data_IF_362198713403
#
_entry.id   IF_362198713403
#
_cell.length_a   1.000
_cell.length_b   1.000
_cell.length_c   1.000
_cell.angle_alpha   90.00
_cell.angle_beta   90.00
_cell.angle_gamma   90.00
#
_symmetry.space_group_name_H-M   'P 1'
#
loop_
_entity.id
_entity.type
_entity.pdbx_description
1 polymer ?
#
# COMPACT_ATOMS: atom_id res chain seq x y z
N UNK A 1 -16.32 -12.19 -13.90
CA UNK A 1 -16.39 -10.34 -13.71
C UNK A 1 -16.83 -9.87 -14.45
N UNK A 2 -16.83 -8.49 -15.01
CA UNK A 2 -17.89 -7.30 -15.57
C UNK A 2 -17.55 -7.41 -16.96
N UNK A 3 -18.64 -7.42 -17.50
CA UNK A 3 -18.79 -6.76 -19.12
C UNK A 3 -18.56 -5.71 -19.89
N UNK A 4 -18.18 -4.29 -18.18
CA UNK A 4 -17.58 -3.27 -18.74
C UNK A 4 -16.47 -2.90 -17.54
N UNK A 5 -15.58 -1.89 -17.62
CA UNK A 5 -14.72 -1.25 -16.66
C UNK A 5 -15.32 -1.00 -15.82
N UNK A 6 -14.87 -0.88 -14.45
CA UNK A 6 -15.60 -0.69 -13.31
C UNK A 6 -16.02 0.15 -13.00
N UNK A 7 -16.84 0.95 -12.67
CA UNK A 7 -17.47 2.25 -12.85
C UNK A 7 -17.65 2.67 -11.41
N UNK A 8 -18.62 1.86 -10.81
CA UNK A 8 -18.83 2.05 -9.13
C UNK A 8 -17.74 1.98 -8.15
N UNK A 9 -17.31 2.77 -7.16
CA UNK A 9 -16.64 2.11 -6.51
C UNK A 9 -16.88 0.97 -5.28
N UNK A 10 -18.22 0.35 -5.73
CA UNK A 10 -18.46 -1.04 -5.31
C UNK A 10 -18.08 -1.79 -6.04
N UNK A 11 -17.87 -1.84 -7.30
CA UNK A 11 -17.06 -2.67 -8.46
C UNK A 11 -15.88 -2.61 -7.81
N UNK A 12 -15.11 -1.50 -7.77
CA UNK A 12 -13.49 -1.29 -7.58
C UNK A 12 -12.69 -2.28 -6.57
N UNK A 13 -14.38 -2.21 -5.48
CA UNK A 13 -13.84 -2.92 -3.68
C UNK A 13 -14.01 -4.13 -4.20
N UNK A 14 -14.49 -4.80 -5.31
CA UNK A 14 -14.52 -6.52 -5.48
C UNK A 14 -13.25 -6.99 -6.48
N UNK A 15 -12.74 -6.23 -6.45
CA UNK A 15 -11.61 -6.53 -7.64
C UNK A 15 -10.17 -6.60 -6.88
N UNK A 16 -9.43 -7.96 -6.42
CA UNK A 16 -8.40 -8.16 -6.32
C UNK A 16 -7.05 -7.12 -6.85
N UNK A 17 -6.04 -6.75 -6.13
CA UNK A 17 -4.95 -5.90 -6.68
C UNK A 17 -4.46 -6.32 -7.54
N UNK A 18 -4.01 -7.91 -7.23
CA UNK A 18 -3.46 -8.84 -8.33
C UNK A 18 -3.72 -8.66 -9.39
N UNK A 19 -5.20 -8.84 -9.51
CA UNK A 19 -5.90 -9.15 -11.21
C UNK A 19 -5.29 -7.62 -11.67
N UNK A 20 -5.80 -6.71 -11.15
CA UNK A 20 -5.52 -5.83 -11.58
C UNK A 20 -4.10 -4.92 -12.32
N UNK A 21 -3.27 -5.53 -11.19
CA UNK A 21 -2.14 -5.67 -11.74
C UNK A 21 -1.55 -6.69 -13.10
N UNK A 22 -2.07 -7.89 -12.93
CA UNK A 22 -2.50 -8.76 -14.13
C UNK A 22 -2.93 -8.38 -15.61
N UNK A 23 -3.66 -7.79 -15.08
CA UNK A 23 -4.85 -6.94 -16.39
C UNK A 23 -3.81 -5.74 -17.10
N UNK A 24 -2.66 -5.10 -16.60
CA UNK A 24 -2.61 -3.44 -16.89
C UNK A 24 -1.25 -3.86 -16.84
N UNK A 25 -0.03 -4.80 -16.88
CA UNK A 25 0.89 -5.21 -17.10
C UNK A 25 0.94 -5.46 -18.45
N UNK A 26 2.47 -5.06 -19.09
CA UNK A 26 2.70 -6.08 -20.43
C UNK A 26 2.45 -5.07 -21.58
N UNK A 27 2.71 -5.15 -22.24
CA UNK A 27 1.91 -4.78 -23.79
C UNK A 27 0.89 -5.28 -24.74
N UNK A 28 0.11 -4.88 -25.56
CA UNK A 28 -1.44 -5.48 -26.04
C UNK A 28 -0.41 -5.69 -27.78
N UNK A 29 -0.29 -7.02 -27.97
CA UNK A 29 0.11 -7.01 -29.53
C UNK A 29 -0.92 -7.39 -30.50
N UNK A 30 -1.69 -7.64 -30.04
CA UNK A 30 -3.29 -7.32 -30.82
C UNK A 30 -4.38 -6.68 -30.60
N UNK A 31 -5.15 -6.00 -31.12
CA UNK A 31 -6.57 -5.99 -30.54
C UNK A 31 -7.53 -5.13 -31.74
N UNK A 32 -7.71 -5.62 -32.61
CA UNK A 32 -8.44 -5.11 -33.79
C UNK A 32 -9.57 -4.47 -33.65
N UNK A 33 -10.26 -4.89 -32.62
CA UNK A 33 -11.35 -4.36 -31.91
C UNK A 33 -11.47 -3.23 -31.26
N UNK A 34 -10.24 -3.17 -30.30
CA UNK A 34 -10.12 -2.06 -29.48
C UNK A 34 -10.68 -2.53 -27.99
N UNK A 35 -11.70 -3.53 -28.15
CA UNK A 35 -12.27 -3.63 -27.05
C UNK A 35 -11.80 -3.98 -25.69
N UNK A 36 -10.23 -4.94 -26.06
CA UNK A 36 -9.55 -5.18 -24.63
C UNK A 36 -8.87 -3.86 -24.59
N UNK A 37 -8.29 -2.75 -25.42
CA UNK A 37 -7.32 -1.69 -25.49
C UNK A 37 -8.34 -0.60 -24.70
N UNK A 38 -9.54 -0.35 -25.00
CA UNK A 38 -10.16 0.33 -24.00
C UNK A 38 -10.24 -0.20 -22.60
N UNK A 39 -10.51 -1.64 -22.26
CA UNK A 39 -11.09 -1.79 -21.14
C UNK A 39 -9.95 -1.57 -20.23
N UNK A 40 -8.67 -2.19 -21.13
CA UNK A 40 -7.06 -1.71 -19.89
C UNK A 40 -7.09 -0.50 -20.07
N UNK A 41 -7.29 0.84 -20.66
CA UNK A 41 -6.93 1.64 -20.97
C UNK A 41 -7.92 3.08 -19.59
N UNK A 42 -8.73 1.74 -19.20
CA UNK A 42 -9.60 2.56 -17.98
C UNK A 42 -8.99 2.02 -16.93
N UNK A 43 -8.81 0.73 -16.56
CA UNK A 43 -8.04 0.48 -15.98
C UNK A 43 -6.77 0.97 -15.50
N UNK A 44 -6.27 1.20 -16.62
CA UNK A 44 -4.76 2.21 -16.02
C UNK A 44 -4.60 3.61 -15.84
N UNK A 45 -5.97 4.47 -16.27
CA UNK A 45 -6.39 5.25 -15.13
C UNK A 45 -5.85 5.19 -13.73
N UNK A 46 -6.40 4.09 -12.91
CA UNK A 46 -5.87 3.62 -11.33
C UNK A 46 -7.36 3.75 -11.01
N UNK A 47 -7.23 3.38 -9.59
CA UNK A 47 -8.31 3.69 -8.86
C UNK A 47 -9.57 4.98 -8.37
N UNK A 48 -10.25 5.09 -8.37
CA UNK A 48 -11.46 6.44 -8.14
C UNK A 48 -10.34 6.47 -6.62
N UNK A 49 -10.21 7.96 -6.87
CA UNK A 49 -9.12 8.46 -5.63
C UNK A 49 -10.00 8.35 -4.49
N UNK A 50 -11.31 8.25 -3.82
CA UNK A 50 -11.55 7.95 -2.74
C UNK A 50 -11.50 6.27 -2.20
N UNK A 51 -11.45 5.69 -3.49
CA UNK A 51 -10.97 3.95 -2.97
C UNK A 51 -9.67 3.90 -3.08
N UNK A 52 -8.71 4.71 -3.29
CA UNK A 52 -7.53 4.75 -3.44
C UNK A 52 -7.20 5.56 -1.91
N UNK A 53 -7.67 6.17 -1.42
CA UNK A 53 -7.51 6.89 -0.24
C UNK A 53 -7.72 5.75 0.64
N UNK A 54 -8.76 5.48 0.83
CA UNK A 54 -9.65 4.32 1.44
C UNK A 54 -8.49 2.88 2.13
N UNK A 55 -7.70 2.14 0.62
CA UNK A 55 -6.70 1.89 0.80
C UNK A 55 -5.42 1.95 1.13
N UNK A 56 -4.69 3.55 1.48
CA UNK A 56 -3.95 4.28 1.93
C UNK A 56 -4.09 4.05 3.24
N UNK A 57 -5.15 4.85 3.92
CA UNK A 57 -5.72 4.69 5.20
C UNK A 57 -6.00 3.36 6.02
N UNK A 58 -6.16 2.54 5.00
CA UNK A 58 -5.87 0.68 5.94
C UNK A 58 -3.98 0.59 5.81
N UNK A 59 -3.92 0.70 4.74
CA UNK A 59 -1.98 0.38 4.98
C UNK A 59 -1.18 1.31 6.12
N UNK A 60 -1.46 2.66 5.41
CA UNK A 60 -1.08 3.51 6.61
C UNK A 60 -1.29 2.75 8.57
N UNK A 61 -2.28 2.09 8.65
CA UNK A 61 -2.54 1.56 10.03
C UNK A 61 -2.29 0.10 10.28
N UNK A 62 -1.98 -0.43 9.30
CA UNK A 62 -1.79 -2.03 9.12
C UNK A 62 0.38 -1.89 9.59
N UNK A 63 0.60 -1.04 8.74
CA UNK A 63 2.37 -0.72 8.91
C UNK A 63 2.37 -0.20 10.38
N UNK A 64 1.73 1.19 10.81
CA UNK A 64 1.96 1.02 12.52
C UNK A 64 2.09 0.04 13.09
N UNK A 65 0.82 -0.65 12.95
CA UNK A 65 0.48 -2.01 13.93
C UNK A 65 1.64 -2.64 14.06
N UNK A 66 1.49 -3.52 12.36
CA UNK A 66 2.81 -4.36 12.50
C UNK A 66 4.45 -4.07 12.97
N UNK A 67 4.51 -2.86 12.14
CA UNK A 67 5.91 -2.20 12.71
C UNK A 67 6.06 -1.58 13.44
N UNK A 68 5.51 -0.38 13.44
CA UNK A 68 6.28 0.77 15.01
C UNK A 68 5.39 0.01 16.17
N UNK A 69 4.60 -0.98 16.13
CA UNK A 69 4.01 -1.51 17.74
C UNK A 69 4.15 -2.80 17.76
N UNK A 70 4.10 -4.01 16.77
CA UNK A 70 3.72 -5.01 17.25
C UNK A 70 5.35 -5.85 16.84
N UNK A 71 5.92 -5.34 15.84
CA UNK A 71 7.86 -6.10 15.81
C UNK A 71 8.69 -5.85 16.80
N UNK A 72 8.50 -4.60 17.72
CA UNK A 72 9.33 -3.96 18.68
C UNK A 72 9.04 -4.88 19.71
N UNK A 73 7.60 -5.14 20.05
CA UNK A 73 6.92 -5.31 21.46
C UNK A 73 7.37 -6.89 21.90
N UNK A 74 7.19 -7.51 20.22
CA UNK A 74 7.31 -9.25 20.34
C UNK A 74 8.89 -9.53 20.58
N UNK A 75 10.36 -8.74 19.97
CA UNK A 75 11.21 -9.06 20.22
C UNK A 75 11.85 -8.45 21.86
N UNK A 76 10.81 -8.08 22.43
CA UNK A 76 11.17 -7.62 23.87
C UNK A 76 10.65 -8.58 24.50
N UNK A 77 9.59 -9.32 24.34
CA UNK A 77 9.15 -10.38 24.91
C UNK A 77 10.00 -11.43 24.29
N UNK A 78 10.84 -11.72 23.58
CA UNK A 78 12.02 -13.19 22.92
C UNK A 78 10.89 -14.05 22.07
N UNK A 79 9.45 -13.11 21.21
CA UNK A 79 8.51 -14.15 20.80
C UNK A 79 8.85 -14.26 19.19
N UNK A 80 9.68 -14.33 18.80
CA UNK A 80 10.37 -14.21 17.57
C UNK A 80 9.78 -14.82 16.45
N UNK A 81 8.22 -15.74 16.53
CA UNK A 81 7.66 -16.27 15.54
C UNK A 81 6.62 -14.94 14.95
N UNK A 82 6.11 -14.33 16.50
CA UNK A 82 5.08 -12.98 16.14
C UNK A 82 6.11 -12.02 15.13
N UNK A 83 7.16 -11.84 15.88
CA UNK A 83 8.03 -10.96 14.90
C UNK A 83 8.58 -10.55 13.72
N UNK A 84 8.72 -12.43 13.42
CA UNK A 84 8.24 -12.91 12.00
C UNK A 84 7.50 -12.35 11.13
N UNK A 85 6.41 -12.56 11.67
CA UNK A 85 5.26 -12.54 11.20
C UNK A 85 4.76 -10.70 11.03
N UNK A 86 4.86 -9.89 11.89
CA UNK A 86 4.65 -8.41 12.01
C UNK A 86 5.58 -8.06 11.24
N UNK A 87 6.81 -8.56 11.10
CA UNK A 87 7.83 -7.50 9.73
C UNK A 87 7.33 -8.18 8.42
N UNK A 88 6.80 -9.66 8.20
CA UNK A 88 5.94 -9.54 6.56
C UNK A 88 4.94 -9.15 6.46
N UNK A 89 3.73 -8.97 7.45
CA UNK A 89 2.69 -8.22 7.43
C UNK A 89 2.99 -5.98 7.16
N UNK A 90 4.51 -5.96 7.59
CA UNK A 90 4.93 -4.57 7.93
C UNK A 90 5.25 -4.16 6.14
N UNK A 91 6.04 -5.50 6.15
CA UNK A 91 6.33 -5.43 4.17
C UNK A 91 5.53 -4.88 3.40
N UNK A 92 4.56 -6.33 3.68
CA UNK A 92 3.43 -6.48 2.45
C UNK A 92 2.76 -5.02 2.45
N UNK A 93 1.97 -4.50 4.00
CA UNK A 93 1.27 -3.23 3.99
C UNK A 93 2.72 -1.82 3.24
N UNK A 94 3.40 -1.69 3.66
CA UNK A 94 4.70 -1.02 3.11
C UNK A 94 4.31 -1.09 1.21
N UNK A 95 4.84 -2.26 0.82
CA UNK A 95 5.08 -1.96 -0.25
C UNK A 95 3.52 -1.46 -0.83
N UNK A 96 2.51 -2.32 -1.01
CA UNK A 96 1.05 -2.01 -1.10
C UNK A 96 0.83 0.13 -1.28
N UNK A 97 1.15 0.43 -0.01
CA UNK A 97 0.95 1.69 0.12
C UNK A 97 2.08 2.27 -1.27
N UNK A 98 2.79 1.97 -1.38
CA UNK A 98 3.97 2.70 -2.01
C UNK A 98 3.57 3.26 -3.37
N UNK A 99 3.14 1.56 -4.06
CA UNK A 99 1.81 0.95 -4.79
C UNK A 99 0.97 1.92 -5.42
N UNK A 100 0.25 2.50 -4.18
CA UNK A 100 -0.73 3.54 -3.78
C UNK A 100 -0.72 4.88 -4.00
N UNK A 101 0.38 4.98 -3.59
CA UNK A 101 1.11 6.61 -3.43
C UNK A 101 1.60 7.05 -5.28
N UNK A 102 2.00 6.12 -5.98
CA UNK A 102 2.18 5.41 -7.15
C UNK A 102 1.18 5.72 -8.15
N UNK A 103 -0.14 5.49 -7.91
CA UNK A 103 -1.22 5.16 -8.77
C UNK A 103 -1.32 3.66 -9.43
N UNK A 104 -0.32 2.92 -9.23
CA UNK A 104 0.00 2.04 -9.29
C UNK A 104 -0.84 0.51 -8.52
N UNK A 105 -0.78 -0.54 -9.22
CA UNK A 105 -1.82 -1.57 -8.20
C UNK A 105 -0.81 -2.86 -7.69
N UNK A 106 -0.80 -3.28 -6.97
CA UNK A 106 -0.06 -4.11 -6.32
C UNK A 106 0.47 -5.63 -6.75
N UNK A 107 1.85 -5.77 -7.18
CA UNK A 107 1.65 -7.19 -7.83
C UNK A 107 1.21 -8.23 -7.08
N UNK A 108 1.70 -9.97 -7.57
CA UNK A 108 1.69 -10.72 -6.89
C UNK A 108 2.58 -10.42 -5.45
N UNK A 109 2.59 -11.47 -4.42
CA UNK A 109 3.61 -10.74 -3.26
C UNK A 109 5.16 -11.00 -3.90
N UNK A 110 5.02 -11.66 -4.48
CA UNK A 110 6.85 -12.61 -5.30
C UNK A 110 7.67 -11.64 -6.20
N UNK A 111 6.79 -10.82 -6.96
CA UNK A 111 7.24 -9.58 -7.59
C UNK A 111 7.29 -8.30 -6.56
N UNK A 112 5.97 -7.99 -6.07
CA UNK A 112 5.74 -7.08 -5.20
C UNK A 112 7.11 -5.99 -5.02
N UNK A 113 8.16 -6.69 -4.23
CA UNK A 113 9.15 -5.97 -3.74
C UNK A 113 9.91 -5.40 -5.07
N UNK A 114 10.58 -6.31 -5.88
CA UNK A 114 11.32 -5.88 -7.02
C UNK A 114 10.48 -4.56 -7.51
N UNK A 115 9.48 -5.22 -7.64
CA UNK A 115 8.57 -3.38 -8.76
C UNK A 115 8.59 -2.50 -8.34
N UNK A 116 9.29 -2.23 -6.48
CA UNK A 116 9.37 -1.14 -6.29
C UNK A 116 10.78 -0.39 -7.12
N UNK A 117 11.50 -0.94 -7.30
CA UNK A 117 12.56 -0.42 -8.29
C UNK A 117 12.33 0.71 -9.33
N UNK A 118 10.86 0.74 -9.91
CA UNK A 118 10.76 1.64 -11.10
C UNK A 118 9.46 2.02 -10.89
N UNK A 119 9.57 2.38 -9.43
CA UNK A 119 8.28 3.69 -8.71
C UNK A 119 9.43 4.84 -8.98
N UNK A 120 8.71 5.78 -9.34
CA UNK A 120 8.88 7.16 -9.23
C UNK A 120 9.34 7.95 -7.97
N UNK A 121 7.90 7.43 -6.94
CA UNK A 121 8.04 8.06 -5.71
C UNK A 121 8.22 7.08 -4.79
N UNK A 122 9.39 7.04 -3.37
CA UNK A 122 9.63 6.51 -2.51
C UNK A 122 10.00 4.98 -3.12
N UNK A 123 10.64 4.70 -4.22
CA UNK A 123 10.49 3.32 -4.91
C UNK A 123 11.70 2.72 -4.37
N UNK A 124 12.62 3.37 -4.47
CA UNK A 124 14.02 2.61 -4.48
C UNK A 124 14.41 2.90 -2.66
N UNK A 125 14.23 4.11 -2.07
CA UNK A 125 14.00 4.22 -0.80
C UNK A 125 13.65 3.14 0.31
N UNK A 126 12.25 2.54 -0.27
CA UNK A 126 11.41 1.16 -0.06
C UNK A 126 11.98 -0.18 -0.40
N UNK A 127 12.20 -0.17 -1.16
CA UNK A 127 13.32 -1.34 -1.25
C UNK A 127 14.68 -1.54 -1.25
N UNK A 128 15.40 -0.76 -0.15
CA UNK A 128 16.63 -1.02 0.45
C UNK A 128 16.06 -1.03 1.89
N UNK A 129 15.27 -0.11 2.52
CA UNK A 129 14.61 -0.44 3.22
C UNK A 129 13.58 -1.38 4.06
N UNK A 130 13.01 -1.89 3.09
CA UNK A 130 12.50 -3.75 3.23
C UNK A 130 13.31 -4.83 2.84
N UNK A 131 14.52 -4.16 2.09
CA UNK A 131 15.77 -5.56 1.96
C UNK A 131 16.34 -5.84 3.28
N UNK A 132 16.94 -4.42 3.89
CA UNK A 132 17.67 -4.18 4.66
C UNK A 132 16.87 -5.00 6.21
N UNK A 133 15.73 -4.25 6.50
CA UNK A 133 14.60 -5.53 7.28
C UNK A 133 14.25 -7.01 6.94
N UNK A 134 14.45 -7.31 6.09
CA UNK A 134 14.76 -8.81 5.67
C UNK A 134 15.62 -9.27 5.75
N UNK A 135 16.53 -9.31 6.15
CA UNK A 135 18.33 -9.50 5.57
C UNK A 135 19.28 -9.48 7.33
N UNK A 136 19.04 -8.22 7.92
CA UNK A 136 19.46 -8.07 8.83
C UNK A 136 18.72 -8.84 10.11
N UNK A 137 20.29 -9.05 10.76
CA UNK A 137 20.22 -9.99 12.44
C UNK A 137 20.03 -9.38 13.31
N UNK A 138 20.18 -8.25 13.14
CA UNK A 138 19.44 -7.00 14.08
C UNK A 138 18.52 -6.10 14.45
N UNK A 139 17.63 -6.78 15.27
CA UNK A 139 16.75 -6.13 15.69
C UNK A 139 16.53 -5.01 15.90
N UNK A 140 17.66 -4.27 16.57
CA UNK A 140 17.55 -2.74 16.31
C UNK A 140 17.90 -2.25 14.90
N UNK A 141 17.91 -2.64 14.32
CA UNK A 141 18.49 -2.51 12.98
C UNK A 141 17.12 -2.33 12.23
N UNK A 142 16.62 -3.48 12.37
CA UNK A 142 15.18 -3.89 11.69
C UNK A 142 13.73 -2.52 12.34
N UNK A 143 14.20 -2.42 13.31
CA UNK A 143 13.28 -1.37 14.43
C UNK A 143 13.92 0.07 13.72
N UNK A 144 15.09 0.34 13.29
CA UNK A 144 15.18 1.46 12.74
C UNK A 144 15.10 1.77 11.34
N UNK A 145 14.91 0.80 10.38
CA UNK A 145 14.39 0.59 9.54
C UNK A 145 13.12 0.96 8.67
N UNK A 146 12.12 0.10 9.80
CA UNK A 146 10.68 0.57 9.97
C UNK A 146 10.12 1.90 10.54
N UNK A 147 10.96 2.44 11.70
CA UNK A 147 10.97 3.70 11.94
C UNK A 147 11.29 4.60 10.88
N UNK A 148 12.37 4.68 10.10
CA UNK A 148 12.72 5.17 8.99
C UNK A 148 11.61 5.26 7.67
N UNK A 149 10.99 4.46 7.43
CA UNK A 149 10.49 4.02 5.97
C UNK A 149 9.11 4.60 6.67
N UNK A 150 8.79 4.40 7.83
CA UNK A 150 7.31 5.12 8.46
C UNK A 150 7.44 6.41 8.23
N UNK A 151 8.73 7.29 8.29
CA UNK A 151 8.66 8.80 9.13
C UNK A 151 8.78 9.30 7.35
N UNK A 152 9.32 8.10 6.18
CA UNK A 152 9.70 8.78 5.07
C UNK A 152 8.47 8.85 4.42
N UNK A 153 7.30 7.61 4.63
CA UNK A 153 5.66 7.29 4.42
C UNK A 153 5.32 8.75 4.23
N UNK A 154 5.14 9.12 6.03
CA UNK A 154 4.75 10.32 6.59
C UNK A 154 4.21 11.37 5.93
N UNK A 155 6.28 11.79 5.50
CA UNK A 155 6.88 13.27 5.25
C UNK A 155 6.22 12.94 3.64
N UNK A 156 5.62 11.82 3.10
CA UNK A 156 5.02 12.13 1.73
C UNK A 156 3.37 12.30 1.76
N UNK A 157 3.08 11.25 2.42
CA UNK A 157 1.37 12.02 3.14
C UNK A 157 0.79 13.07 3.22
N UNK A 158 1.96 14.09 3.89
CA UNK A 158 2.13 15.68 3.69
C UNK A 158 1.89 16.73 3.38
N UNK A 159 3.04 16.18 2.07
CA UNK A 159 3.36 16.52 0.65
C UNK A 159 2.12 16.94 -0.05
N UNK A 160 1.61 15.00 -0.18
CA UNK A 160 0.03 15.44 -0.83
C UNK A 160 -1.12 15.69 -0.37
N UNK A 161 -1.10 16.86 0.99
CA UNK A 161 -2.15 17.22 1.93
C UNK A 161 -3.16 15.91 2.36
N UNK A 162 -2.77 14.87 2.87
CA UNK A 162 -3.36 14.07 3.04
C UNK A 162 -3.09 13.71 4.76
N UNK A 163 -2.79 14.05 5.10
CA UNK A 163 -2.17 14.87 6.60
C UNK A 163 -1.77 15.47 7.38
N UNK A 164 -2.60 16.23 8.33
CA UNK A 164 -1.41 17.34 9.13
C UNK A 164 -1.19 17.04 10.22
N UNK A 165 -0.80 16.10 10.63
CA UNK A 165 -0.67 14.83 12.06
C UNK A 165 0.75 15.34 12.05
N UNK A 166 1.63 16.19 13.19
CA UNK A 166 3.39 16.23 13.41
C UNK A 166 3.53 14.83 13.96
N UNK A 167 2.87 13.84 14.38
CA UNK A 167 3.00 12.40 14.73
C UNK A 167 4.18 11.91 14.26
N UNK A 168 4.39 11.02 14.93
CA UNK A 168 5.77 10.00 14.16
C UNK A 168 4.92 8.58 14.19
N UNK A 169 3.90 8.71 14.58
CA UNK A 169 3.12 7.02 14.89
C UNK A 169 1.81 7.42 13.64
N UNK A 170 2.39 6.29 12.41
CA UNK A 170 1.63 6.17 11.14
C UNK A 170 0.29 5.76 11.28
N UNK A 171 -0.12 4.98 12.73
CA UNK A 171 -1.45 5.28 12.80
C UNK A 171 -2.52 6.63 12.71
N UNK A 172 -1.87 7.86 13.51
CA UNK A 172 -2.47 8.62 13.27
C UNK A 172 -3.17 9.53 12.35
N UNK A 173 -2.18 9.09 11.47
CA UNK A 173 -2.59 9.58 9.82
C UNK A 173 -3.22 8.96 8.88
N UNK A 174 -3.65 7.89 9.63
CA UNK A 174 -4.90 7.17 9.30
C UNK A 174 -5.99 7.63 8.53
N UNK A 175 -6.75 7.60 10.02
CA UNK A 175 -8.01 8.31 10.31
C UNK A 175 -8.13 10.01 9.76
N UNK A 176 -7.03 10.38 9.45
CA UNK A 176 -7.18 11.84 8.47
C UNK A 176 -7.28 11.74 6.96
N UNK A 177 -6.78 10.27 6.69
CA UNK A 177 -6.90 10.25 5.37
C UNK A 177 -7.86 9.57 5.26
N UNK A 178 -8.91 9.06 5.79
CA UNK A 178 -9.99 8.53 6.11
C UNK A 178 -10.87 9.43 5.97
N UNK A 179 -10.45 10.67 6.66
CA UNK A 179 -11.96 11.79 6.42
C UNK A 179 -11.80 12.77 5.28
N UNK A 180 -10.90 12.76 4.36
CA UNK A 180 -10.56 13.14 3.15
C UNK A 180 -11.61 12.30 2.06
N UNK A 181 -11.29 11.17 2.22
CA UNK A 181 -13.09 10.47 1.43
C UNK A 181 -13.95 11.70 1.16
N UNK A 182 -14.83 11.47 0.26
CA UNK A 182 -16.03 12.63 -0.35
C UNK A 182 -16.93 11.93 -0.26
N UNK A 183 -16.63 10.36 -0.88
CA UNK A 183 -17.80 8.96 -0.47
C UNK A 183 -18.16 8.83 0.82
N UNK A 184 -19.82 9.64 1.71
CA UNK A 184 -19.94 9.54 2.94
C UNK A 184 -19.90 7.67 3.37
N UNK A 185 -20.15 6.76 2.45
CA UNK A 185 -21.20 6.00 2.87
C UNK A 185 -19.33 5.52 2.69
N UNK A 186 -18.10 5.27 2.04
CA UNK A 186 -16.56 5.14 2.03
C UNK A 186 -16.06 5.58 3.26
N UNK A 187 -16.31 6.41 3.33
CA UNK A 187 -15.61 7.32 4.90
C UNK A 187 -16.06 6.80 5.97
N UNK A 188 -17.03 6.27 6.11
CA UNK A 188 -17.65 6.02 7.67
C UNK A 188 -17.50 4.33 7.50
N UNK A 189 -17.02 3.64 6.53
CA UNK A 189 -16.85 2.00 6.53
C UNK A 189 -15.30 2.44 7.78
N UNK A 190 -15.19 1.51 8.79
CA UNK A 190 -14.06 1.71 9.72
C UNK A 190 -12.92 1.05 8.80
N UNK A 191 -11.98 1.52 8.78
CA UNK A 191 -10.49 1.38 7.69
C UNK A 191 -9.69 -0.19 8.39
N UNK A 192 -10.42 -0.57 9.88
CA UNK A 192 -9.75 -1.97 10.87
C UNK A 192 -10.50 -2.87 10.03
N UNK A 193 -10.63 -2.89 8.64
CA UNK A 193 -10.94 -4.67 8.24
C UNK A 193 -11.47 -5.22 6.76
N UNK A 194 -10.86 -4.75 6.03
CA UNK A 194 -10.34 -5.31 4.48
C UNK A 194 -9.22 -5.45 3.96
#
# INVERSE_FOLDING_TARGET
GMDHPPDTIREWRLLPEVNLSIATNGEVFSDPLGEFTKFRSALLAGYPEDQRLKMMAARCMKMAQSGQYNYPRSIKRNEFVAAQMAAAEFTDAASSLIYLINNKYKPFYKWMHRGLLVMPVLGEESYNLLAAIATSSSFEENISGIETLCGLVINKLRDMGLTDSSSDFLLDHGPQIQQRIKDEQLRNIVPWGE
#
